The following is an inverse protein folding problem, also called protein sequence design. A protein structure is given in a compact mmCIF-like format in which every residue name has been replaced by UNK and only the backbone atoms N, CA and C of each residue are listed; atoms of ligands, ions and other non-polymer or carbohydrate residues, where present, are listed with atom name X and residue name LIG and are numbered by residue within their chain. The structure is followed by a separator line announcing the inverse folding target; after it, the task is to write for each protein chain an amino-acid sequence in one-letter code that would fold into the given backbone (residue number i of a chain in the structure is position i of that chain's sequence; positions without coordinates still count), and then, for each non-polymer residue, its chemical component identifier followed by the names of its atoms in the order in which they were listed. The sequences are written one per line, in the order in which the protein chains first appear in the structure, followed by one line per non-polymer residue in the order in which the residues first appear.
data_IF_618970127406
#
_entry.id   IF_618970127406
#
_cell.length_a   1.000
_cell.length_b   1.000
_cell.length_c   1.000
_cell.angle_alpha   90.00
_cell.angle_beta   90.00
_cell.angle_gamma   90.00
#
_symmetry.space_group_name_H-M   'P 1'
#
loop_
_entity.id
_entity.type
_entity.pdbx_description
1 polymer ?
#
# COMPACT_ATOMS: atom_id res chain seq x y z
N UNK A 1 3.88 27.53 46.79
CA UNK A 1 4.07 28.62 47.54
C UNK A 1 5.15 28.23 48.36
N UNK A 2 6.53 29.37 48.46
CA UNK A 2 7.43 29.26 48.90
C UNK A 2 7.94 30.76 49.84
N UNK A 3 7.94 30.60 51.14
CA UNK A 3 8.09 31.68 51.36
C UNK A 3 8.98 31.78 52.43
N UNK A 4 10.20 32.14 52.56
CA UNK A 4 11.35 32.30 53.02
C UNK A 4 11.99 33.42 53.72
N UNK A 5 11.41 33.50 54.98
CA UNK A 5 11.59 34.81 55.60
C UNK A 5 13.07 34.51 56.14
N UNK A 6 13.56 35.34 55.51
CA UNK A 6 15.08 35.40 55.62
C UNK A 6 15.15 36.85 56.68
N UNK A 7 15.75 36.50 57.69
CA UNK A 7 16.38 37.02 58.90
C UNK A 7 17.45 37.33 59.31
N UNK A 8 18.08 37.66 58.29
CA UNK A 8 19.53 38.11 58.98
C UNK A 8 19.42 38.88 59.71
N UNK A 9 18.83 38.72 60.90
CA UNK A 9 20.30 39.36 62.09
C UNK A 9 21.05 39.35 62.76
N UNK A 10 22.05 40.05 62.30
CA UNK A 10 23.60 39.93 62.67
C UNK A 10 24.02 39.95 63.86
N UNK A 11 23.76 39.46 64.60
CA UNK A 11 24.25 39.44 66.06
C UNK A 11 25.58 38.84 66.18
N UNK A 12 26.21 40.18 65.05
CA UNK A 12 27.87 40.14 65.62
C UNK A 12 28.41 40.87 66.63
N UNK A 13 28.59 40.21 67.85
CA UNK A 13 29.06 40.62 68.97
C UNK A 13 29.89 41.66 68.60
N UNK A 14 30.55 42.93 69.18
CA UNK A 14 31.15 43.96 69.10
C UNK A 14 32.50 42.76 68.72
N UNK A 15 33.76 42.97 67.91
CA UNK A 15 34.43 42.34 67.76
C UNK A 15 35.41 43.28 68.22
N UNK A 16 35.50 44.45 68.26
CA UNK A 16 36.82 45.47 69.30
C UNK A 16 36.35 45.65 70.71
N UNK A 17 36.75 44.77 71.55
CA UNK A 17 36.97 45.50 72.81
C UNK A 17 38.39 45.81 72.70
N UNK A 18 38.25 46.65 72.97
CA UNK A 18 39.92 47.63 73.23
C UNK A 18 40.43 46.96 74.22
N UNK A 19 40.89 45.82 74.49
CA UNK A 19 41.17 44.96 75.74
C UNK A 19 43.03 46.00 76.04
N UNK A 20 43.13 47.08 76.33
CA UNK A 20 44.25 48.24 76.42
C UNK A 20 45.44 47.07 76.89
N UNK A 21 46.48 46.75 76.03
CA UNK A 21 47.71 45.77 76.19
C UNK A 21 48.65 46.73 77.32
N UNK A 22 48.33 47.83 78.03
CA UNK A 22 49.30 48.53 78.89
C UNK A 22 50.09 47.27 79.84
N UNK A 23 51.74 46.87 78.95
CA UNK A 23 52.61 46.12 79.81
C UNK A 23 52.92 47.42 80.83
N UNK A 24 52.34 47.80 82.03
CA UNK A 24 52.87 48.72 82.89
C UNK A 24 53.36 48.08 84.39
N UNK A 25 54.69 48.31 84.18
CA UNK A 25 55.59 48.00 85.25
C UNK A 25 56.15 49.30 86.69
N UNK A 26 55.54 49.36 87.44
CA UNK A 26 55.54 50.16 88.22
C UNK A 26 54.70 51.52 88.32
N UNK A 27 54.13 51.42 89.60
CA UNK A 27 53.33 52.73 90.12
C UNK A 27 52.74 52.27 91.25
N UNK A 28 53.05 52.23 92.54
CA UNK A 28 52.05 51.55 94.02
C UNK A 28 51.07 52.78 94.32
N UNK A 29 50.61 54.19 93.65
CA UNK A 29 50.03 54.94 93.77
C UNK A 29 49.15 55.35 93.25
N UNK A 30 48.02 54.99 92.46
CA UNK A 30 46.71 55.22 91.87
C UNK A 30 45.45 54.69 92.99
N UNK A 31 44.49 55.45 92.62
CA UNK A 31 43.77 55.38 94.06
C UNK A 31 42.65 54.40 93.18
N UNK A 32 42.61 53.77 92.17
CA UNK A 32 41.16 52.91 90.96
C UNK A 32 41.65 51.59 91.36
N UNK A 33 42.45 51.08 92.05
CA UNK A 33 43.06 49.74 92.55
C UNK A 33 41.65 48.79 92.93
N UNK A 34 40.72 48.31 92.17
CA UNK A 34 40.18 47.25 92.57
C UNK A 34 40.48 45.58 92.76
N UNK A 35 39.87 45.22 93.80
CA UNK A 35 39.98 43.38 93.23
C UNK A 35 39.92 42.98 92.96
N UNK A 36 40.58 41.94 91.92
CA UNK A 36 39.69 41.16 91.05
C UNK A 36 38.83 40.12 92.20
N UNK A 37 37.64 39.76 91.88
CA UNK A 37 36.77 39.18 92.96
C UNK A 37 36.78 37.64 92.55
N UNK A 38 37.92 37.03 91.35
CA UNK A 38 38.49 35.78 91.17
C UNK A 38 39.76 35.29 91.82
N UNK A 39 40.87 36.61 91.73
CA UNK A 39 41.86 35.94 92.22
C UNK A 39 42.46 36.86 93.45
N UNK A 40 41.61 38.02 93.61
CA UNK A 40 41.69 39.32 94.30
C UNK A 40 43.37 39.92 94.47
N UNK A 41 43.55 39.59 93.50
CA UNK A 41 44.83 40.41 92.96
C UNK A 41 44.59 41.95 92.43
N UNK A 42 45.21 42.95 93.03
CA UNK A 42 44.62 44.60 92.79
C UNK A 42 44.97 44.65 91.51
N UNK A 43 44.23 45.54 90.75
CA UNK A 43 43.83 45.75 88.91
C UNK A 43 43.46 47.24 88.92
N UNK A 44 43.63 47.82 87.95
CA UNK A 44 42.64 48.64 87.29
C UNK A 44 41.54 48.70 86.48
N UNK A 45 41.05 47.32 86.53
CA UNK A 45 39.79 46.84 85.89
C UNK A 45 39.03 45.65 86.96
N UNK A 46 38.14 45.87 86.76
CA UNK A 46 37.18 44.59 87.70
C UNK A 46 37.33 43.45 87.88
N UNK A 47 37.82 42.90 87.17
CA UNK A 47 38.20 41.65 86.36
C UNK A 47 39.73 41.48 86.07
N UNK A 48 40.64 40.23 85.90
CA UNK A 48 41.95 40.41 85.92
C UNK A 48 42.03 39.78 84.60
N UNK A 49 43.21 40.37 83.78
CA UNK A 49 42.88 39.55 82.21
C UNK A 49 43.05 38.26 82.35
N UNK A 50 44.07 37.37 83.25
CA UNK A 50 44.45 35.74 83.39
C UNK A 50 43.05 35.65 84.11
N UNK A 51 42.40 36.51 84.60
CA UNK A 51 41.02 35.34 85.01
C UNK A 51 39.96 35.71 83.97
N UNK A 52 39.71 36.36 82.99
CA UNK A 52 38.97 36.33 81.80
C UNK A 52 39.23 35.63 81.03
N UNK A 53 40.83 35.28 80.57
CA UNK A 53 41.26 34.12 80.00
C UNK A 53 40.84 32.94 80.21
N UNK A 54 41.43 32.96 81.48
CA UNK A 54 40.98 31.27 82.47
C UNK A 54 39.71 30.61 82.19
N UNK A 55 38.30 32.13 82.09
CA UNK A 55 37.18 31.43 81.83
C UNK A 55 36.75 31.18 83.08
N UNK A 56 37.29 31.34 84.30
CA UNK A 56 36.51 30.81 85.81
C UNK A 56 36.07 31.54 86.13
N UNK A 57 35.17 31.62 85.28
CA UNK A 57 33.84 32.62 86.04
C UNK A 57 32.43 32.32 85.86
N UNK A 58 31.21 32.49 86.50
CA UNK A 58 30.08 32.30 86.70
C UNK A 58 29.34 32.97 86.68
N UNK A 59 28.23 33.16 85.55
CA UNK A 59 26.76 33.95 85.84
C UNK A 59 26.68 34.37 86.78
N UNK A 60 26.26 35.83 86.84
CA UNK A 60 26.02 36.83 87.90
C UNK A 60 24.38 36.45 88.65
N UNK A 61 23.46 35.84 87.33
CA UNK A 61 22.10 35.61 87.54
C UNK A 61 21.68 34.00 88.06
N UNK A 62 22.90 33.08 88.23
CA UNK A 62 22.77 31.92 89.02
C UNK A 62 23.90 31.21 89.74
N UNK A 63 23.68 30.54 91.14
CA UNK A 63 24.50 29.66 91.24
C UNK A 63 24.62 28.98 90.56
N UNK A 64 25.55 29.20 89.55
CA UNK A 64 26.05 28.30 87.87
C UNK A 64 26.98 27.43 88.85
N UNK A 65 26.54 25.95 88.92
CA UNK A 65 27.78 25.05 89.46
C UNK A 65 28.79 24.30 88.68
N UNK A 66 28.27 25.04 87.21
CA UNK A 66 29.58 25.29 85.95
C UNK A 66 29.89 26.49 85.31
N UNK A 67 31.27 26.25 85.78
CA UNK A 67 32.03 27.91 84.96
C UNK A 67 32.04 27.55 83.31
N UNK A 68 32.18 28.99 82.69
CA UNK A 68 32.28 29.32 81.77
C UNK A 68 33.37 28.10 80.54
N UNK A 69 34.13 28.12 81.06
CA UNK A 69 35.22 26.69 80.72
C UNK A 69 34.37 25.67 80.94
N UNK A 70 33.47 24.89 81.30
CA UNK A 70 33.34 23.95 81.72
C UNK A 70 32.20 23.90 80.05
N UNK A 71 31.16 24.76 80.75
CA UNK A 71 30.26 25.05 79.09
C UNK A 71 30.79 25.27 77.35
N UNK A 72 32.33 25.63 77.71
CA UNK A 72 33.06 25.96 76.67
C UNK A 72 33.54 24.25 75.81
N UNK A 73 33.88 23.75 77.03
CA UNK A 73 34.37 22.13 76.49
C UNK A 73 33.13 21.32 76.74
N UNK A 74 32.08 21.36 77.12
CA UNK A 74 30.73 20.78 76.99
C UNK A 74 30.03 20.99 75.50
N UNK A 75 30.79 21.90 75.19
CA UNK A 75 30.26 22.29 73.85
C UNK A 75 30.94 21.98 72.50
N UNK A 76 32.39 21.84 73.09
CA UNK A 76 33.27 21.56 71.98
C UNK A 76 32.73 19.88 71.89
N UNK A 77 32.90 19.00 73.24
CA UNK A 77 32.80 17.32 73.25
C UNK A 77 30.96 17.14 72.58
N UNK A 78 30.25 17.59 72.36
CA UNK A 78 29.07 18.02 71.83
C UNK A 78 29.34 18.23 70.14
N UNK A 79 29.93 19.00 69.61
CA UNK A 79 29.88 19.15 68.69
C UNK A 79 30.81 18.11 67.95
N UNK A 80 31.82 17.18 68.21
CA UNK A 80 32.74 16.48 68.24
C UNK A 80 31.39 15.25 68.01
N UNK A 81 31.07 14.68 69.33
CA UNK A 81 29.70 13.85 69.24
C UNK A 81 28.88 13.95 68.14
N UNK A 82 28.24 15.03 67.90
CA UNK A 82 27.72 15.71 66.83
C UNK A 82 28.25 15.09 65.52
N UNK A 83 29.59 15.36 65.37
CA UNK A 83 30.37 14.60 64.10
C UNK A 83 30.12 13.52 63.77
N UNK A 84 30.77 12.96 64.80
CA UNK A 84 30.58 11.32 65.08
C UNK A 84 29.50 10.80 64.96
N UNK A 85 28.60 11.21 65.34
CA UNK A 85 27.19 10.64 65.12
C UNK A 85 26.86 10.57 63.47
N UNK A 86 26.86 12.07 63.19
CA UNK A 86 26.68 12.30 61.58
C UNK A 86 27.36 11.22 60.59
N UNK A 87 28.53 11.12 61.01
CA UNK A 87 29.68 10.46 60.04
C UNK A 87 29.11 8.20 60.01
N UNK A 88 28.92 7.96 61.34
CA UNK A 88 27.90 6.88 61.14
C UNK A 88 26.56 7.09 60.56
N UNK A 89 25.76 7.57 60.74
CA UNK A 89 24.63 8.28 59.55
C UNK A 89 24.93 7.86 58.16
N UNK A 90 25.68 8.83 57.77
CA UNK A 90 26.73 8.91 56.53
C UNK A 90 26.79 7.59 56.00
N UNK A 91 27.54 6.80 56.59
CA UNK A 91 28.52 5.21 56.38
C UNK A 91 26.97 4.64 56.33
N UNK A 92 25.61 4.48 57.01
CA UNK A 92 24.50 3.54 57.54
C UNK A 92 23.81 3.55 56.39
N UNK A 93 23.44 5.06 55.63
CA UNK A 93 22.61 5.25 54.46
C UNK A 93 23.54 5.07 53.32
N UNK A 94 24.74 5.49 53.04
CA UNK A 94 25.88 4.82 51.82
C UNK A 94 25.64 3.53 51.72
N UNK A 95 25.77 2.64 52.72
CA UNK A 95 25.75 0.88 52.87
C UNK A 95 23.93 1.05 52.38
N UNK A 96 22.79 1.58 53.00
CA UNK A 96 21.64 1.60 52.45
C UNK A 96 20.93 1.82 51.14
N UNK A 97 22.09 3.17 50.03
CA UNK A 97 22.07 3.27 49.15
C UNK A 97 22.63 1.71 48.06
N UNK A 98 23.67 1.46 48.77
CA UNK A 98 24.21 0.73 47.79
C UNK A 98 23.63 -0.67 47.77
N UNK A 99 23.26 -0.89 48.74
CA UNK A 99 21.68 -2.24 48.98
C UNK A 99 20.74 -2.21 47.90
N UNK A 100 20.50 -1.39 48.05
CA UNK A 100 19.19 -0.76 47.60
C UNK A 100 19.14 -0.56 45.87
N UNK A 101 20.53 -0.60 45.70
CA UNK A 101 20.88 -0.07 43.93
C UNK A 101 21.35 -1.63 43.62
N UNK A 102 21.63 -2.40 44.60
CA UNK A 102 21.97 -4.18 44.18
C UNK A 102 20.93 -4.77 43.93
N UNK A 103 20.03 -4.28 44.95
CA UNK A 103 18.17 -5.60 44.68
C UNK A 103 17.81 -4.82 43.24
N UNK A 104 17.97 -3.63 43.25
CA UNK A 104 16.98 -3.03 41.69
C UNK A 104 17.84 -3.99 40.85
N UNK A 105 18.96 -4.00 40.46
CA UNK A 105 19.67 -4.20 39.72
C UNK A 105 19.61 -5.99 39.50
N UNK A 106 19.18 -6.63 40.78
CA UNK A 106 19.27 -7.89 40.58
C UNK A 106 17.85 -8.18 40.23
N UNK A 107 16.95 -7.57 40.40
CA UNK A 107 15.42 -7.57 40.10
C UNK A 107 15.16 -7.06 38.42
N UNK A 108 16.03 -5.98 38.03
CA UNK A 108 15.91 -6.05 36.40
C UNK A 108 16.36 -6.97 35.89
N UNK A 109 17.40 -8.14 36.02
CA UNK A 109 18.01 -9.04 35.88
C UNK A 109 17.12 -10.20 35.47
N UNK A 110 16.29 -10.38 36.73
CA UNK A 110 15.41 -11.16 37.08
C UNK A 110 14.13 -10.90 35.72
N UNK A 111 14.00 -9.71 35.61
CA UNK A 111 13.10 -9.82 34.65
C UNK A 111 13.03 -9.47 33.34
N UNK A 112 14.29 -8.85 33.35
CA UNK A 112 14.58 -9.71 31.82
C UNK A 112 15.23 -10.98 31.06
N UNK A 113 15.37 -11.92 31.98
CA UNK A 113 15.51 -12.93 31.83
C UNK A 113 13.77 -13.80 31.67
N UNK A 114 13.50 -13.62 32.28
CA UNK A 114 11.83 -13.50 32.62
C UNK A 114 11.61 -13.32 31.01
N UNK A 115 11.57 -12.49 30.92
CA UNK A 115 10.79 -11.67 29.23
C UNK A 115 11.60 -12.72 28.50
N UNK A 116 12.68 -12.60 28.08
CA UNK A 116 13.66 -13.40 27.44
C UNK A 116 13.07 -14.94 27.15
N UNK A 117 13.38 -15.46 28.95
CA UNK A 117 12.56 -16.96 28.06
C UNK A 117 11.49 -16.83 27.86
N UNK A 118 10.15 -16.25 27.67
CA UNK A 118 8.74 -16.06 27.00
C UNK A 118 9.14 -15.76 26.17
N UNK A 119 10.05 -14.58 25.10
CA UNK A 119 10.32 -14.34 23.85
C UNK A 119 10.63 -15.95 23.10
N UNK A 120 12.00 -16.16 24.14
CA UNK A 120 12.31 -17.60 23.11
C UNK A 120 11.35 -18.95 23.26
N UNK A 121 10.23 -18.86 24.46
CA UNK A 121 8.88 -19.82 23.79
C UNK A 121 8.29 -19.84 23.03
N UNK A 122 7.88 -18.41 22.48
CA UNK A 122 6.92 -17.86 21.40
C UNK A 122 7.62 -17.98 20.12
N UNK A 123 9.01 -17.73 20.28
CA UNK A 123 9.66 -17.76 18.87
C UNK A 123 9.77 -19.59 18.60
N UNK A 124 10.29 -20.44 19.53
CA UNK A 124 9.89 -21.92 19.27
C UNK A 124 8.59 -22.33 18.52
N UNK A 125 7.57 -21.89 19.65
CA UNK A 125 6.24 -22.14 19.16
C UNK A 125 5.88 -21.99 17.52
N UNK A 126 6.51 -20.44 17.39
CA UNK A 126 5.77 -20.04 16.00
C UNK A 126 7.00 -20.59 14.73
N UNK A 127 7.97 -21.41 15.26
CA UNK A 127 8.41 -22.10 14.54
C UNK A 127 8.18 -23.43 13.91
N UNK A 128 7.94 -23.85 14.99
CA UNK A 128 7.13 -25.04 14.51
C UNK A 128 5.51 -25.31 14.27
N UNK A 129 5.02 -24.41 14.27
CA UNK A 129 3.91 -23.97 13.69
C UNK A 129 4.16 -23.66 12.05
N UNK A 130 5.55 -22.57 12.07
CA UNK A 130 5.54 -22.35 10.48
C UNK A 130 6.13 -23.38 9.88
N UNK A 131 6.92 -24.20 10.35
CA UNK A 131 7.49 -25.75 9.95
C UNK A 131 6.20 -26.69 9.66
N UNK A 132 5.55 -27.15 10.14
CA UNK A 132 4.23 -27.54 9.96
C UNK A 132 3.65 -26.95 8.51
N UNK A 133 2.99 -26.01 8.81
CA UNK A 133 2.84 -25.10 7.59
C UNK A 133 3.77 -25.18 6.15
N UNK A 134 4.69 -25.23 6.54
CA UNK A 134 5.65 -25.71 5.41
C UNK A 134 5.56 -27.07 4.77
N UNK A 135 5.36 -28.12 5.46
CA UNK A 135 5.46 -29.30 5.01
C UNK A 135 4.05 -29.15 4.52
N UNK A 136 3.13 -29.18 4.93
CA UNK A 136 1.53 -28.72 4.40
C UNK A 136 1.30 -28.08 2.77
N UNK A 137 2.50 -27.11 2.90
CA UNK A 137 2.34 -26.32 1.37
C UNK A 137 2.82 -27.58 0.90
N UNK A 138 4.10 -27.62 1.13
CA UNK A 138 5.18 -28.98 0.21
C UNK A 138 4.29 -29.73 -0.48
N UNK A 139 3.52 -30.41 0.58
CA UNK A 139 2.57 -31.80 0.09
C UNK A 139 1.29 -31.20 -0.91
N UNK A 140 0.78 -30.19 -0.71
CA UNK A 140 -0.31 -29.66 -1.43
C UNK A 140 0.98 -29.02 -3.46
N UNK A 141 1.85 -28.51 -2.64
CA UNK A 141 2.44 -28.20 -3.60
C UNK A 141 2.81 -29.56 -5.23
N UNK A 142 3.45 -30.51 -4.49
CA UNK A 142 4.05 -32.14 -4.60
C UNK A 142 2.45 -32.67 -5.28
N UNK A 143 1.33 -32.38 -5.13
CA UNK A 143 0.36 -33.06 -5.54
C UNK A 143 -0.12 -32.57 -7.01
N UNK A 144 -0.01 -31.28 -6.65
CA UNK A 144 -0.50 -30.34 -8.14
C UNK A 144 0.93 -30.60 -8.65
N UNK A 145 2.00 -30.88 -8.92
CA UNK A 145 3.21 -30.83 -9.76
C UNK A 145 2.95 -32.33 -10.04
N UNK A 146 2.40 -33.22 -9.72
CA UNK A 146 2.05 -34.36 -9.88
C UNK A 146 1.01 -35.10 -10.64
N UNK A 147 -0.17 -34.14 -10.55
CA UNK A 147 -1.39 -33.61 -11.39
C UNK A 147 -1.43 -32.97 -12.70
N UNK A 148 -0.49 -32.02 -12.47
CA UNK A 148 -0.25 -30.92 -14.21
C UNK A 148 -0.07 -31.51 -15.34
N UNK A 149 0.75 -32.73 -15.57
CA UNK A 149 1.24 -33.57 -16.65
C UNK A 149 -0.32 -33.77 -17.01
N UNK A 150 -1.02 -34.55 -15.99
CA UNK A 150 -2.05 -35.26 -16.88
C UNK A 150 -3.06 -34.32 -17.88
N UNK A 151 -2.91 -33.08 -17.36
CA UNK A 151 -3.68 -32.02 -17.47
C UNK A 151 -2.81 -30.94 -18.95
N UNK A 152 -1.67 -31.59 -18.75
CA UNK A 152 -1.46 -31.02 -19.75
C UNK A 152 -1.54 -31.98 -20.95
N UNK A 153 -1.48 -33.35 -20.97
CA UNK A 153 -1.56 -34.35 -22.09
C UNK A 153 -2.88 -34.24 -22.49
N UNK A 154 -3.95 -34.19 -21.67
CA UNK A 154 -5.59 -33.91 -21.78
C UNK A 154 -5.31 -32.32 -22.97
N UNK A 155 -4.89 -31.66 -23.05
CA UNK A 155 -4.74 -30.71 -23.54
C UNK A 155 -4.40 -31.04 -24.87
N UNK A 156 -3.05 -31.52 -24.70
CA UNK A 156 -2.41 -32.26 -26.39
C UNK A 156 -3.84 -33.06 -27.04
N UNK A 157 -4.14 -33.77 -26.19
CA UNK A 157 -5.01 -34.51 -26.95
C UNK A 157 -5.88 -34.09 -27.48
N UNK A 158 -6.45 -32.69 -26.95
CA UNK A 158 -8.03 -32.22 -27.29
C UNK A 158 -7.49 -31.29 -28.54
N UNK A 159 -5.92 -31.08 -28.96
CA UNK A 159 -5.18 -30.16 -29.68
C UNK A 159 -5.34 -31.13 -30.62
N UNK A 160 -4.69 -32.64 -30.63
CA UNK A 160 -4.73 -32.83 -31.58
C UNK A 160 -6.16 -33.49 -32.59
N UNK A 161 -6.95 -33.89 -31.48
CA UNK A 161 -8.71 -33.89 -31.97
C UNK A 161 -8.86 -33.04 -33.10
N UNK A 162 -8.60 -31.88 -32.67
CA UNK A 162 -9.12 -30.11 -32.94
C UNK A 162 -8.58 -30.06 -34.56
N UNK A 163 -7.19 -30.39 -34.47
CA UNK A 163 -5.96 -30.35 -35.67
C UNK A 163 -6.84 -31.11 -37.25
N UNK A 164 -6.80 -32.38 -36.48
CA UNK A 164 -7.90 -33.61 -37.14
C UNK A 164 -8.56 -32.93 -37.95
N UNK A 165 -9.75 -32.30 -37.04
CA UNK A 165 -10.96 -32.18 -37.45
C UNK A 165 -10.94 -30.54 -38.20
N UNK A 166 -10.43 -29.85 -37.89
CA UNK A 166 -10.01 -28.00 -38.44
C UNK A 166 -9.84 -28.82 -40.02
N UNK A 167 -8.97 -30.01 -40.51
CA UNK A 167 -8.28 -30.63 -41.65
C UNK A 167 -9.36 -31.00 -42.61
N UNK A 168 -10.02 -31.82 -41.46
CA UNK A 168 -11.42 -32.54 -42.09
C UNK A 168 -12.62 -31.29 -43.10
N UNK A 169 -12.84 -30.49 -41.68
CA UNK A 169 -13.71 -29.32 -42.69
C UNK A 169 -13.15 -29.06 -43.37
N UNK A 170 -11.50 -28.57 -43.76
CA UNK A 170 -10.64 -27.78 -44.81
C UNK A 170 -11.27 -28.11 -46.19
N UNK A 171 -10.58 -29.60 -46.21
CA UNK A 171 -10.72 -30.64 -46.91
C UNK A 171 -12.15 -30.96 -47.59
N UNK A 172 -13.31 -30.64 -46.86
CA UNK A 172 -14.82 -30.55 -47.27
C UNK A 172 -15.20 -29.52 -47.99
N UNK A 173 -14.81 -28.36 -47.43
CA UNK A 173 -15.17 -27.31 -47.99
C UNK A 173 -14.75 -26.57 -49.69
N UNK A 174 -12.89 -27.38 -49.64
CA UNK A 174 -12.82 -27.46 -50.55
C UNK A 174 -13.47 -28.39 -51.30
N UNK A 175 -13.39 -29.23 -51.68
CA UNK A 175 -14.66 -30.26 -52.34
C UNK A 175 -15.77 -29.97 -52.38
N UNK A 176 -16.37 -29.63 -51.49
CA UNK A 176 -17.75 -28.76 -51.85
C UNK A 176 -17.89 -27.35 -53.04
N UNK A 177 -16.62 -26.71 -52.76
CA UNK A 177 -15.99 -25.40 -53.16
C UNK A 177 -15.90 -26.12 -54.85
N UNK A 178 -15.12 -26.88 -54.97
CA UNK A 178 -14.78 -27.47 -56.61
C UNK A 178 -16.05 -28.00 -57.05
N UNK A 179 -17.13 -28.67 -56.47
CA UNK A 179 -18.40 -29.50 -56.95
C UNK A 179 -19.31 -28.18 -57.23
N UNK A 180 -19.56 -26.93 -56.66
CA UNK A 180 -20.17 -25.75 -57.15
C UNK A 180 -19.35 -25.17 -58.38
N UNK A 181 -18.11 -24.95 -58.31
CA UNK A 181 -17.61 -24.49 -59.86
C UNK A 181 -18.15 -25.12 -61.15
N UNK A 182 -17.54 -26.89 -60.48
CA UNK A 182 -18.17 -27.18 -61.60
C UNK A 182 -19.65 -27.69 -62.02
N UNK A 183 -20.48 -27.36 -60.75
CA UNK A 183 -22.07 -27.36 -61.37
C UNK A 183 -22.43 -26.18 -62.47
N UNK A 184 -21.53 -24.95 -61.83
CA UNK A 184 -21.63 -23.72 -62.62
C UNK A 184 -21.24 -23.96 -63.83
N UNK A 185 -19.79 -24.39 -64.29
CA UNK A 185 -19.82 -24.58 -65.35
C UNK A 185 -20.62 -25.52 -66.60
N UNK A 186 -21.31 -26.54 -65.91
CA UNK A 186 -21.87 -26.99 -66.38
C UNK A 186 -23.45 -26.30 -66.89
N UNK A 187 -23.96 -25.50 -65.75
CA UNK A 187 -24.82 -24.36 -66.16
C UNK A 187 -24.90 -23.42 -67.22
N UNK A 188 -23.49 -22.95 -67.40
CA UNK A 188 -23.40 -22.30 -68.32
C UNK A 188 -23.12 -22.71 -69.77
N UNK A 189 -22.56 -24.00 -69.29
CA UNK A 189 -22.59 -24.82 -70.89
C UNK A 189 -23.88 -24.96 -71.85
N UNK A 190 -24.86 -25.21 -70.48
CA UNK A 190 -26.30 -26.18 -71.03
C UNK A 190 -27.37 -24.86 -71.36
N UNK A 191 -26.98 -23.77 -70.89
CA UNK A 191 -27.45 -22.10 -71.17
C UNK A 191 -26.79 -21.79 -72.73
N UNK A 192 -25.22 -22.01 -72.84
CA UNK A 192 -25.10 -21.62 -74.20
C UNK A 192 -25.86 -22.80 -75.44
N UNK A 193 -25.74 -23.85 -75.01
CA UNK A 193 -26.19 -24.76 -75.79
C UNK A 193 -27.55 -24.89 -76.10
N UNK A 194 -28.52 -24.23 -75.19
CA UNK A 194 -29.77 -23.66 -75.48
C UNK A 194 -29.71 -22.40 -76.48
N UNK A 195 -29.35 -21.59 -76.03
CA UNK A 195 -29.41 -20.40 -76.87
C UNK A 195 -28.46 -20.36 -78.18
N UNK A 196 -27.83 -21.81 -78.68
CA UNK A 196 -27.33 -22.45 -79.64
C UNK A 196 -28.43 -23.13 -80.57
N UNK A 197 -28.93 -24.08 -79.91
CA UNK A 197 -29.84 -24.90 -80.40
C UNK A 197 -30.88 -25.22 -80.34
N UNK A 198 -31.59 -24.41 -79.54
CA UNK A 198 -33.31 -24.06 -79.26
C UNK A 198 -33.82 -22.56 -79.42
N UNK A 199 -33.31 -21.81 -78.91
CA UNK A 199 -33.45 -20.50 -78.82
C UNK A 199 -32.34 -19.78 -79.56
N UNK A 200 -32.10 -19.96 -80.76
CA UNK A 200 -31.21 -18.99 -81.93
C UNK A 200 -31.91 -17.37 -81.37
N UNK A 201 -30.76 -16.45 -80.65
CA UNK A 201 -31.32 -15.35 -80.63
C UNK A 201 -30.85 -14.43 -81.88
N UNK A 202 -31.99 -14.16 -82.63
CA UNK A 202 -31.25 -13.69 -84.01
C UNK A 202 -31.41 -11.55 -83.07
N UNK A 203 -30.58 -10.61 -83.66
CA UNK A 203 -30.92 -9.47 -83.50
C UNK A 203 -31.62 -8.79 -84.66
N UNK A 204 -32.85 -8.17 -84.35
CA UNK A 204 -33.71 -7.94 -85.45
C UNK A 204 -34.16 -6.57 -85.56
N UNK A 205 -32.84 -6.25 -86.44
CA UNK A 205 -32.79 -4.23 -86.72
C UNK A 205 -33.65 -4.38 -87.79
N UNK A 206 -35.41 -3.67 -87.13
CA UNK A 206 -36.66 -3.36 -87.40
C UNK A 206 -35.97 -2.07 -88.57
N UNK A 207 -36.48 -2.16 -89.65
CA UNK A 207 -36.20 -0.87 -90.81
C UNK A 207 -37.18 -0.13 -90.08
N UNK A 208 -36.45 1.38 -90.18
CA UNK A 208 -36.92 2.68 -89.83
C UNK A 208 -38.54 2.86 -90.14
N UNK A 209 -39.56 3.38 -90.13
CA UNK A 209 -40.82 3.18 -90.57
C UNK A 209 -40.62 4.37 -91.56
N UNK A 210 -41.37 4.58 -92.67
CA UNK A 210 -41.80 5.62 -93.36
C UNK A 210 -43.31 5.96 -93.82
N UNK A 211 -44.20 6.87 -93.00
CA UNK A 211 -45.02 7.78 -93.35
C UNK A 211 -46.03 6.96 -94.20
N UNK A 212 -47.47 7.12 -93.63
CA UNK A 212 -48.56 7.73 -93.57
C UNK A 212 -49.51 8.17 -94.85
N UNK A 213 -49.90 7.49 -95.42
CA UNK A 213 -51.24 7.58 -96.59
C UNK A 213 -52.35 6.87 -96.25
N UNK A 214 -53.63 7.27 -96.18
CA UNK A 214 -54.68 6.73 -96.44
C UNK A 214 -55.28 6.00 -96.24
N UNK A 215 -56.23 5.09 -95.99
CA UNK A 215 -57.63 4.51 -95.83
C UNK A 215 -58.25 3.83 -94.86
N UNK A 216 -59.60 4.50 -94.23
CA UNK A 216 -60.69 4.19 -94.13
C UNK A 216 -60.47 2.94 -93.05
N UNK A 217 -61.14 2.74 -91.87
CA UNK A 217 -61.86 2.05 -91.10
C UNK A 217 -61.53 0.71 -90.50
N UNK A 218 -59.99 0.20 -90.54
CA UNK A 218 -59.03 -0.68 -89.87
C UNK A 218 -57.77 -0.65 -89.53
N UNK A 219 -57.68 1.26 -89.31
CA UNK A 219 -56.70 1.81 -88.40
C UNK A 219 -56.42 1.84 -87.04
N UNK A 220 -57.78 1.73 -86.60
CA UNK A 220 -57.48 1.96 -84.77
C UNK A 220 -57.09 1.15 -84.23
N UNK A 221 -57.90 -0.64 -85.10
CA UNK A 221 -57.35 -1.52 -83.93
C UNK A 221 -56.02 -1.59 -84.31
N UNK A 222 -55.39 -1.57 -85.44
CA UNK A 222 -53.99 -1.41 -85.57
C UNK A 222 -53.18 -0.71 -84.83
N UNK A 223 -53.37 0.67 -84.80
CA UNK A 223 -52.73 1.53 -84.21
C UNK A 223 -52.84 1.00 -82.23
N UNK A 224 -54.23 0.82 -81.59
CA UNK A 224 -54.02 -0.12 -80.54
C UNK A 224 -53.12 -1.05 -80.21
N UNK A 225 -53.26 -2.12 -81.34
CA UNK A 225 -52.53 -3.11 -81.10
C UNK A 225 -50.41 -2.63 -81.29
N UNK A 226 -50.21 -1.36 -82.04
CA UNK A 226 -49.28 -1.30 -81.97
C UNK A 226 -48.88 -0.75 -80.50
N UNK A 227 -49.89 0.65 -80.04
CA UNK A 227 -49.57 0.92 -78.88
C UNK A 227 -49.37 0.02 -77.73
N UNK A 228 -50.60 -1.19 -77.94
CA UNK A 228 -49.79 -2.63 -76.39
C UNK A 228 -48.60 -2.67 -77.19
N UNK A 229 -48.05 -3.36 -78.22
CA UNK A 229 -47.24 -3.92 -78.32
C UNK A 229 -45.84 -2.78 -77.68
N UNK A 230 -45.73 -1.66 -77.19
CA UNK A 230 -44.87 -0.93 -77.12
C UNK A 230 -45.14 -0.87 -75.28
N UNK A 231 -45.98 -1.85 -74.41
CA UNK A 231 -46.21 -1.87 -73.17
C UNK A 231 -45.63 -3.20 -72.64
N UNK A 232 -45.12 -3.00 -72.01
CA UNK A 232 -44.11 -4.47 -71.02
C UNK A 232 -44.80 -4.65 -69.93
N UNK A 233 -45.17 -5.88 -69.08
CA UNK A 233 -45.34 -6.07 -67.96
C UNK A 233 -44.43 -6.72 -67.39
N UNK A 234 -43.82 -5.95 -66.60
CA UNK A 234 -42.38 -6.32 -65.42
C UNK A 234 -42.45 -5.82 -63.72
N UNK A 235 -42.97 -6.89 -62.86
CA UNK A 235 -42.48 -6.91 -61.19
C UNK A 235 -44.09 -5.92 -61.13
N UNK A 236 -45.29 -6.73 -61.60
CA UNK A 236 -46.74 -5.99 -61.15
C UNK A 236 -46.92 -4.58 -61.81
N UNK A 237 -46.44 -4.07 -62.69
CA UNK A 237 -47.08 -2.66 -63.66
C UNK A 237 -46.50 -2.37 -64.51
N UNK A 238 -46.91 -2.22 -65.72
CA UNK A 238 -46.75 -1.55 -67.25
C UNK A 238 -45.98 -1.01 -67.21
N UNK A 239 -44.93 -0.93 -67.70
CA UNK A 239 -44.23 0.11 -68.14
C UNK A 239 -44.26 -0.02 -70.04
N UNK A 240 -44.65 1.54 -70.33
CA UNK A 240 -43.87 1.98 -71.89
C UNK A 240 -42.59 1.87 -71.99
N UNK A 241 -42.13 1.01 -73.01
CA UNK A 241 -40.97 0.93 -73.55
C UNK A 241 -40.48 1.50 -74.44
N UNK A 242 -39.93 3.00 -73.90
CA UNK A 242 -39.38 4.28 -74.94
C UNK A 242 -38.16 3.42 -75.30
N UNK A 243 -37.80 2.63 -76.51
CA UNK A 243 -37.18 2.21 -77.07
C UNK A 243 -36.89 3.21 -78.13
N UNK A 244 -36.21 4.51 -77.97
CA UNK A 244 -35.19 5.26 -78.82
C UNK A 244 -34.30 4.37 -79.61
N UNK A 245 -34.58 3.81 -80.71
CA UNK A 245 -33.58 2.93 -81.82
C UNK A 245 -32.58 1.85 -81.50
N UNK A 246 -32.75 1.85 -80.15
CA UNK A 246 -31.99 0.23 -79.95
C UNK A 246 -32.70 -1.00 -80.07
N UNK A 247 -32.53 -2.07 -81.14
CA UNK A 247 -31.74 -3.55 -81.12
C UNK A 247 -33.07 -3.79 -80.25
N UNK A 248 -33.39 -5.50 -81.16
CA UNK A 248 -34.68 -5.78 -80.47
C UNK A 248 -34.30 -7.21 -80.49
N UNK A 249 -34.21 -8.02 -79.43
CA UNK A 249 -33.81 -9.56 -79.59
C UNK A 249 -34.98 -10.28 -79.55
N UNK A 250 -34.93 -11.16 -80.90
CA UNK A 250 -36.03 -12.02 -81.10
C UNK A 250 -35.52 -13.55 -80.80
N UNK A 251 -36.80 -14.38 -80.20
CA UNK A 251 -36.36 -15.81 -80.24
C UNK A 251 -37.19 -16.28 -81.84
N UNK A 252 -36.52 -16.56 -82.99
CA UNK A 252 -36.74 -16.99 -83.79
C UNK A 252 -36.97 -18.60 -83.37
N UNK A 253 -38.45 -18.68 -83.30
CA UNK A 253 -38.94 -19.64 -82.67
C UNK A 253 -38.47 -21.05 -82.69
N UNK A 254 -38.87 -22.23 -81.73
CA UNK A 254 -37.97 -23.27 -81.06
C UNK A 254 -37.58 -23.98 -82.61
N UNK A 255 -37.00 -24.41 -83.08
CA UNK A 255 -35.71 -25.34 -84.29
C UNK A 255 -35.59 -26.52 -83.99
N UNK A 256 -36.62 -27.10 -83.68
CA UNK A 256 -36.05 -28.87 -83.63
C UNK A 256 -35.86 -29.29 -85.20
N UNK A 257 -35.36 -30.11 -85.34
CA UNK A 257 -34.68 -30.89 -86.17
C UNK A 257 -35.82 -31.29 -86.67
N UNK A 258 -36.96 -31.29 -87.88
CA UNK A 258 -37.94 -31.75 -88.14
C UNK A 258 -37.79 -33.56 -88.64
N UNK A 259 -36.35 -33.62 -88.79
CA UNK A 259 -36.03 -35.24 -89.11
C UNK A 259 -36.54 -36.10 -87.94
N UNK A 260 -36.40 -35.59 -86.68
CA UNK A 260 -37.16 -36.48 -85.69
C UNK A 260 -35.67 -37.34 -84.87
N UNK A 261 -34.58 -36.62 -85.52
CA UNK A 261 -33.43 -37.50 -84.49
C UNK A 261 -33.03 -36.29 -84.16
N UNK A 262 -33.17 -36.46 -82.06
CA UNK A 262 -32.97 -35.60 -81.58
C UNK A 262 -31.61 -36.34 -80.63
N UNK A 263 -31.06 -37.18 -81.02
CA UNK A 263 -29.70 -37.59 -80.32
C UNK A 263 -28.78 -37.01 -80.04
N UNK A 264 -28.68 -35.42 -80.38
CA UNK A 264 -28.04 -34.51 -79.63
C UNK A 264 -28.15 -33.36 -78.74
N UNK A 265 -29.65 -33.85 -77.97
CA UNK A 265 -30.14 -33.24 -77.31
C UNK A 265 -30.24 -34.38 -75.89
N UNK A 266 -30.04 -35.75 -75.89
CA UNK A 266 -30.01 -36.35 -75.29
C UNK A 266 -29.39 -36.56 -74.03
N UNK A 267 -28.05 -35.53 -74.35
CA UNK A 267 -26.94 -35.30 -72.94
C UNK A 267 -27.99 -34.56 -71.87
N UNK A 268 -29.34 -33.96 -71.83
CA UNK A 268 -29.54 -33.54 -71.20
C UNK A 268 -30.78 -34.39 -70.47
N UNK A 269 -30.35 -35.53 -70.47
CA UNK A 269 -30.90 -36.57 -69.61
C UNK A 269 -30.18 -37.66 -68.58
N UNK A 270 -29.16 -37.46 -69.07
CA UNK A 270 -28.08 -38.20 -68.49
C UNK A 270 -28.25 -37.59 -66.99
N UNK A 271 -28.02 -38.23 -66.21
CA UNK A 271 -27.94 -37.66 -64.34
C UNK A 271 -26.11 -38.17 -63.98
#
# INVERSE_FOLDING_TARGET
MAANSSSDESCMAPKDFHISTSTDSGSRLSPNRQRCPLCRRFRKTFYCKDCIHSGLFYSSRFRATESYIDKQKALLELEDSKKTFEQKCLKLLENKLKCDMLHSKIRQARDRNRNLKVAVEEKKQMKTTNTARLVELKEKNEKRNKSLPKYNLKVQELEDFISVKREKVETFKETHKQKQEDSKKIVRLRIQQLFKFIFPISVVVKPATPTIETKSSRDATVSALIEASRTTFVRDRWEYADYNGDINYCIAGPTLPASGNYSAYNTWGRK
#
